data_IF_777507466473
#
_entry.id   IF_777507466473
#
_cell.length_a   1.000
_cell.length_b   1.000
_cell.length_c   1.000
_cell.angle_alpha   90.00
_cell.angle_beta   90.00
_cell.angle_gamma   90.00
#
_symmetry.space_group_name_H-M   'P 1'
#
loop_
_entity.id
_entity.type
_entity.pdbx_description
1 polymer ?
#
# COMPACT_ATOMS: atom_id res chain seq x y z
N UNK A 1 1.79 -7.74 8.60
CA UNK A 1 0.51 -7.65 8.07
C UNK A 1 0.63 -6.33 6.58
N UNK A 2 0.03 -6.71 5.87
CA UNK A 2 0.29 -5.51 5.06
C UNK A 2 -0.78 -4.53 4.86
N UNK A 3 -0.67 -2.97 4.92
CA UNK A 3 -0.90 -1.66 4.99
C UNK A 3 -1.21 -0.98 4.05
N UNK A 4 -2.30 -0.12 3.85
CA UNK A 4 -2.69 0.63 2.38
C UNK A 4 -3.55 2.17 3.48
N UNK A 5 -2.46 2.84 2.82
CA UNK A 5 -3.20 4.21 3.59
C UNK A 5 -3.03 5.19 1.99
N UNK A 6 -4.70 5.63 1.99
CA UNK A 6 -5.24 6.16 0.78
C UNK A 6 -5.62 7.33 0.84
N UNK A 7 -5.74 8.62 0.20
CA UNK A 7 -6.95 9.40 0.07
C UNK A 7 -7.23 9.99 -1.32
N UNK A 8 -8.63 9.66 -0.85
CA UNK A 8 -9.45 9.74 -2.30
C UNK A 8 -10.28 11.67 -2.40
N UNK A 9 -9.79 12.19 -3.00
CA UNK A 9 -11.13 12.96 -3.76
C UNK A 9 -11.04 13.07 -5.04
N UNK A 10 -12.68 12.82 -5.28
CA UNK A 10 -13.02 12.74 -6.90
C UNK A 10 -13.31 13.61 -7.46
N UNK A 11 -12.81 14.89 -6.79
CA UNK A 11 -13.20 16.90 -7.46
C UNK A 11 -12.28 17.37 -6.71
N UNK A 12 -11.30 17.73 -6.97
CA UNK A 12 -10.25 18.34 -5.81
C UNK A 12 -10.62 19.68 -6.57
N UNK A 13 -9.96 20.57 -5.59
CA UNK A 13 -10.36 22.40 -5.68
C UNK A 13 -8.82 23.18 -6.41
N UNK A 14 -7.67 22.19 -6.19
CA UNK A 14 -6.30 23.12 -6.41
C UNK A 14 -5.56 22.28 -7.68
N UNK A 15 -5.19 22.88 -8.58
CA UNK A 15 -4.70 22.85 -9.72
C UNK A 15 -3.30 21.35 -9.50
N UNK A 16 -2.68 21.72 -8.39
CA UNK A 16 -1.98 20.76 -8.07
C UNK A 16 -2.28 19.34 -7.60
N UNK A 17 -3.84 19.27 -7.18
CA UNK A 17 -4.21 17.81 -6.27
C UNK A 17 -4.14 16.83 -7.03
N UNK A 18 -4.59 16.15 -6.13
CA UNK A 18 -4.42 14.58 -6.31
C UNK A 18 -5.72 14.08 -6.12
N UNK A 19 -6.55 13.06 -7.32
CA UNK A 19 -7.85 12.44 -6.94
C UNK A 19 -7.69 11.42 -6.11
N UNK A 20 -6.22 11.00 -6.25
CA UNK A 20 -6.03 9.58 -5.63
C UNK A 20 -4.58 9.68 -5.28
N UNK A 21 -4.26 9.70 -3.73
CA UNK A 21 -3.04 9.14 -3.27
C UNK A 21 -3.38 8.11 -2.71
N UNK A 22 -2.19 6.89 -2.81
CA UNK A 22 -2.35 5.20 -2.29
C UNK A 22 -0.55 5.50 -1.97
N UNK A 23 -0.52 4.37 -1.01
CA UNK A 23 0.98 4.09 -0.13
C UNK A 23 0.56 3.00 0.21
N UNK A 24 0.85 1.98 0.10
CA UNK A 24 0.83 0.42 0.38
C UNK A 24 2.03 -0.29 0.43
N UNK A 25 1.93 -1.66 1.73
CA UNK A 25 2.73 -2.07 1.58
C UNK A 25 2.59 -3.90 1.84
N UNK A 26 3.69 -4.74 0.41
CA UNK A 26 2.76 -5.83 0.64
C UNK A 26 3.96 -6.41 1.67
N UNK A 27 3.21 -7.03 2.25
CA UNK A 27 4.63 -7.92 3.52
C UNK A 27 4.39 -9.30 2.78
N UNK A 28 4.80 -10.57 2.84
CA UNK A 28 5.21 -11.82 2.34
C UNK A 28 6.49 -12.57 2.97
N UNK A 29 6.40 -13.64 3.11
CA UNK A 29 7.58 -14.45 2.92
C UNK A 29 8.38 -14.00 2.14
N UNK A 30 10.25 -13.78 2.13
CA UNK A 30 11.18 -13.23 1.41
C UNK A 30 11.17 -14.30 0.09
N UNK A 31 11.37 -15.67 0.85
CA UNK A 31 11.48 -16.67 -0.28
C UNK A 31 10.14 -16.78 -1.27
N UNK A 32 9.31 -15.97 -1.55
CA UNK A 32 7.97 -16.34 -2.29
C UNK A 32 8.33 -15.72 -3.40
N UNK A 33 8.13 -16.07 -4.88
CA UNK A 33 8.60 -15.37 -5.69
C UNK A 33 7.88 -14.14 -6.15
N UNK A 34 7.96 -13.57 -7.37
CA UNK A 34 6.86 -12.11 -7.49
C UNK A 34 7.85 -11.63 -8.68
N UNK A 35 6.72 -11.15 -9.79
CA UNK A 35 7.72 -10.71 -10.44
C UNK A 35 7.57 -9.02 -10.08
N UNK A 36 8.31 -8.22 -10.98
CA UNK A 36 7.75 -6.56 -10.76
C UNK A 36 6.81 -5.96 -11.07
N UNK A 37 6.05 -5.10 -10.81
CA UNK A 37 5.50 -4.15 -11.58
C UNK A 37 5.67 -3.89 -13.22
N UNK A 38 4.40 -4.52 -13.90
CA UNK A 38 4.34 -4.44 -15.22
C UNK A 38 3.73 -4.32 -15.83
N UNK A 39 2.88 -3.40 -17.08
CA UNK A 39 1.36 -3.84 -17.75
C UNK A 39 1.50 -5.52 -18.10
N UNK A 40 0.29 -6.09 -18.24
CA UNK A 40 -0.61 -7.08 -18.32
C UNK A 40 -2.11 -7.15 -18.57
N UNK A 41 -2.43 -8.74 -19.09
CA UNK A 41 -3.28 -8.78 -19.40
C UNK A 41 -3.74 -8.58 -20.26
N UNK A 42 -5.57 -8.69 -20.91
CA UNK A 42 -5.91 -8.45 -22.43
C UNK A 42 -5.55 -6.89 -22.84
N UNK A 43 -4.56 -6.92 -23.77
CA UNK A 43 -4.38 -5.30 -24.14
C UNK A 43 -3.32 -4.16 -23.20
N UNK A 44 -2.48 -5.23 -22.55
CA UNK A 44 -2.09 -4.84 -21.58
C UNK A 44 -2.51 -3.47 -20.66
N UNK A 45 -3.43 -3.69 -19.92
CA UNK A 45 -4.41 -2.82 -19.21
C UNK A 45 -4.16 -2.75 -17.89
N UNK A 46 -3.90 -3.65 -17.82
CA UNK A 46 -3.54 -3.92 -15.75
C UNK A 46 -1.91 -3.75 -15.48
N UNK A 47 -1.61 -2.63 -14.74
CA UNK A 47 -0.12 -2.51 -14.12
C UNK A 47 -0.48 -2.95 -12.39
N UNK A 48 0.50 -4.24 -12.38
CA UNK A 48 0.52 -4.74 -10.80
C UNK A 48 1.77 -5.39 -10.95
N UNK A 49 2.68 -5.68 -10.04
CA UNK A 49 3.28 -7.02 -9.28
C UNK A 49 2.60 -8.48 -9.86
N UNK A 50 2.98 -9.05 -9.62
CA UNK A 50 2.40 -10.64 -10.22
C UNK A 50 3.29 -11.77 -9.18
N UNK A 51 2.16 -12.63 -8.57
CA UNK A 51 3.01 -13.59 -7.43
C UNK A 51 3.40 -14.62 -8.60
N UNK A 52 4.69 -15.13 -7.98
CA UNK A 52 4.62 -16.05 -8.95
C UNK A 52 5.35 -17.51 -8.23
N UNK A 53 4.90 -17.64 -7.20
CA UNK A 53 4.73 -19.06 -6.80
C UNK A 53 4.08 -19.99 -7.10
N UNK A 54 4.77 -21.57 -7.06
CA UNK A 54 4.89 -22.32 -8.02
C UNK A 54 3.22 -22.61 -7.78
N UNK A 55 1.90 -22.95 -8.87
CA UNK A 55 0.86 -23.37 -8.66
C UNK A 55 -0.47 -22.44 -8.41
N UNK A 56 0.32 -21.26 -8.10
CA UNK A 56 -0.40 -19.82 -7.87
C UNK A 56 0.41 -19.08 -8.33
N UNK A 57 0.53 -19.07 -9.80
CA UNK A 57 0.77 -17.98 -10.40
C UNK A 57 -0.28 -17.22 -11.00
N UNK A 58 0.50 -15.78 -11.03
CA UNK A 58 -0.67 -14.83 -11.77
C UNK A 58 -1.66 -13.89 -11.12
N UNK A 59 -1.67 -14.44 -9.88
CA UNK A 59 -2.74 -13.73 -8.79
C UNK A 59 -1.71 -12.13 -8.73
N UNK A 60 -2.25 -11.16 -7.79
CA UNK A 60 -1.72 -9.93 -7.72
C UNK A 60 -2.39 -9.75 -6.16
N UNK A 61 -1.93 -8.73 -5.54
CA UNK A 61 -2.24 -7.91 -4.48
C UNK A 61 -2.60 -6.66 -4.29
N UNK A 62 -2.52 -5.55 -5.63
CA UNK A 62 -2.24 -4.29 -5.59
C UNK A 62 -2.40 -4.10 -7.09
N UNK A 63 -3.64 -3.48 -8.15
CA UNK A 63 -3.39 -2.90 -9.16
C UNK A 63 -4.56 -1.77 -9.90
N UNK A 64 -4.02 -1.40 -10.43
CA UNK A 64 -5.29 -0.40 -11.08
C UNK A 64 -4.82 -0.70 -12.47
N UNK A 65 -5.57 -0.28 -13.45
CA UNK A 65 -5.95 -1.18 -14.45
C UNK A 65 -6.19 1.04 -15.25
N UNK A 66 -5.74 1.04 -16.80
CA UNK A 66 -5.92 1.87 -17.67
C UNK A 66 -7.15 2.68 -17.44
N UNK A 67 -8.14 2.18 -16.94
CA UNK A 67 -9.38 2.62 -17.30
C UNK A 67 -10.10 3.21 -16.12
N UNK A 68 -8.32 3.29 -15.14
CA UNK A 68 -9.11 3.69 -13.29
C UNK A 68 -9.66 2.90 -12.38
N UNK A 69 -9.89 1.73 -13.11
CA UNK A 69 -10.56 -0.10 -11.60
C UNK A 69 -8.72 -0.09 -10.91
N UNK A 70 -9.33 0.04 -9.67
CA UNK A 70 -8.27 -0.58 -8.53
C UNK A 70 -8.56 -1.29 -7.85
N UNK A 71 -8.07 -2.21 -7.25
CA UNK A 71 -7.94 -3.32 -6.40
C UNK A 71 -6.60 -3.81 -5.55
N UNK A 72 -7.36 -4.22 -4.59
CA UNK A 72 -6.36 -4.32 -3.10
C UNK A 72 -7.05 -5.88 -2.72
N UNK A 73 -6.24 -6.83 -2.57
CA UNK A 73 -6.37 -8.30 -1.98
C UNK A 73 -6.00 -7.57 -0.40
N UNK A 74 -6.78 -7.90 0.67
CA UNK A 74 -6.87 -8.56 2.04
C UNK A 74 -7.23 -9.91 2.59
N UNK A 75 -6.22 -9.77 3.55
CA UNK A 75 -6.76 -11.73 4.35
C UNK A 75 -8.08 -11.46 4.65
N UNK A 76 -8.98 -10.42 5.41
CA UNK A 76 -10.40 -10.08 5.80
C UNK A 76 -11.25 -9.70 4.51
N UNK A 77 -12.10 -11.18 4.71
CA UNK A 77 -13.49 -11.32 4.16
C UNK A 77 -14.54 -10.24 4.81
N UNK A 78 -14.76 -9.30 4.62
CA UNK A 78 -16.08 -8.26 4.64
C UNK A 78 -17.08 -8.54 4.19
N UNK A 79 -18.34 -9.33 5.45
CA UNK A 79 -19.36 -10.50 4.63
C UNK A 79 -20.54 -9.48 4.65
N UNK A 80 -20.42 -7.91 4.65
CA UNK A 80 -21.29 -6.98 4.88
C UNK A 80 -21.20 -5.29 4.22
N UNK A 81 -21.51 -5.27 3.20
CA UNK A 81 -21.11 -3.90 2.60
C UNK A 81 -22.04 -2.82 3.75
N UNK A 82 -20.62 -1.72 3.96
CA UNK A 82 -20.54 -0.62 4.77
C UNK A 82 -21.40 0.35 3.46
N UNK A 83 -23.04 0.51 3.55
CA UNK A 83 -23.60 1.80 2.82
C UNK A 83 -23.45 2.89 3.32
N UNK A 84 -22.73 3.40 4.81
CA UNK A 84 -22.47 4.49 4.93
C UNK A 84 -21.43 4.92 4.88
N UNK A 85 -20.68 3.67 4.21
CA UNK A 85 -18.98 3.91 4.20
C UNK A 85 -18.73 5.33 3.21
N UNK A 86 -17.89 6.40 3.81
CA UNK A 86 -17.75 7.83 2.89
C UNK A 86 -16.74 7.85 1.63
N UNK A 87 -17.81 8.05 0.62
CA UNK A 87 -16.57 8.30 -0.26
C UNK A 87 -15.44 8.86 -0.85
N UNK A 88 -15.44 9.82 0.01
CA UNK A 88 -14.35 10.89 0.23
C UNK A 88 -13.50 11.32 1.43
N UNK A 89 -12.17 10.98 1.81
CA UNK A 89 -11.58 11.15 2.96
C UNK A 89 -10.03 10.43 3.18
N UNK A 90 -9.48 10.50 4.13
CA UNK A 90 -8.25 9.69 4.46
C UNK A 90 -8.65 8.82 5.06
N UNK A 91 -8.12 7.27 4.41
CA UNK A 91 -8.60 5.86 5.46
C UNK A 91 -6.91 5.24 5.47
N UNK A 92 -7.18 3.84 6.02
CA UNK A 92 -6.19 3.20 6.62
C UNK A 92 -6.90 1.93 6.46
N UNK A 93 -6.05 0.50 6.40
CA UNK A 93 -6.44 -0.77 6.13
C UNK A 93 -5.17 -1.03 6.57
N UNK A 94 -4.74 -2.25 7.18
CA UNK A 94 -3.91 -3.53 7.75
C UNK A 94 -5.02 -4.69 8.21
N UNK A 95 -4.75 -5.55 6.86
CA UNK A 95 -5.51 -7.09 7.52
C UNK A 95 -6.73 -7.21 8.12
N UNK A 96 -7.49 -6.13 8.14
CA UNK A 96 -8.63 -6.04 8.90
C UNK A 96 -9.70 -5.24 8.63
N UNK A 97 -10.88 -4.62 9.24
CA UNK A 97 -12.02 -3.77 8.52
C UNK A 97 -11.05 -2.53 8.23
N UNK A 98 -11.72 -1.82 7.65
CA UNK A 98 -12.03 -0.54 7.03
C UNK A 98 -11.01 0.41 8.30
N UNK A 99 -10.21 1.04 8.85
CA UNK A 99 -10.38 2.06 10.03
C UNK A 99 -10.08 1.23 11.36
N UNK A 100 -9.86 0.10 11.28
CA UNK A 100 -10.01 -0.27 12.55
C UNK A 100 -8.23 0.16 13.24
N UNK A 101 -9.15 0.38 14.48
CA UNK A 101 -7.84 1.03 15.20
C UNK A 101 -6.51 0.29 15.78
N UNK A 102 -6.10 -0.41 14.86
CA UNK A 102 -4.44 -0.99 14.92
C UNK A 102 -3.34 0.48 15.30
N UNK A 103 -2.61 0.70 16.03
CA UNK A 103 -1.95 1.91 16.91
C UNK A 103 -1.13 1.98 15.62
N UNK A 104 -0.59 0.88 15.21
CA UNK A 104 0.43 1.06 14.09
C UNK A 104 -0.07 1.61 12.85
N UNK A 105 -1.71 1.33 12.76
CA UNK A 105 -2.90 2.06 11.62
C UNK A 105 -2.49 3.57 11.74
N UNK A 106 -2.76 3.90 12.63
CA UNK A 106 -3.29 5.14 13.42
C UNK A 106 -2.03 6.08 13.05
N UNK A 107 -0.58 5.44 14.09
CA UNK A 107 0.24 6.59 13.21
C UNK A 107 0.61 6.23 12.06
N UNK A 108 0.75 5.03 11.26
CA UNK A 108 1.15 5.28 9.66
C UNK A 108 -0.20 6.04 9.33
N UNK A 109 -0.85 6.20 9.59
CA UNK A 109 -2.29 7.38 8.92
C UNK A 109 -1.67 8.62 9.31
N UNK A 110 -1.43 9.18 10.08
CA UNK A 110 -1.03 10.20 10.52
C UNK A 110 -0.05 10.59 10.06
N UNK A 111 1.23 9.74 9.56
CA UNK A 111 2.33 9.95 9.41
C UNK A 111 1.89 10.20 7.56
N UNK A 112 1.25 9.50 7.04
CA UNK A 112 0.52 9.30 5.47
C UNK A 112 -0.17 11.19 5.18
N UNK A 113 -0.89 11.40 6.12
CA UNK A 113 -1.48 12.89 6.49
C UNK A 113 -0.55 13.73 6.64
N UNK A 114 0.56 13.67 6.92
CA UNK A 114 1.58 14.83 7.06
C UNK A 114 2.18 15.02 6.05
N UNK A 115 2.72 13.89 5.33
CA UNK A 115 3.28 13.75 4.31
C UNK A 115 2.43 14.44 2.70
N UNK A 116 1.11 14.22 3.05
CA UNK A 116 0.55 14.82 1.92
C UNK A 116 -0.18 16.11 2.07
N UNK A 117 0.08 16.73 3.44
CA UNK A 117 0.22 17.94 3.57
C UNK A 117 1.25 19.21 3.13
N UNK A 118 2.34 18.31 3.77
CA UNK A 118 3.80 18.75 3.35
C UNK A 118 3.91 18.71 1.87
N UNK A 119 3.47 17.91 0.87
CA UNK A 119 3.47 17.97 -0.43
C UNK A 119 2.55 19.35 -1.29
N UNK A 120 2.05 19.57 -0.84
CA UNK A 120 1.33 20.57 -1.61
C UNK A 120 1.93 21.24 -2.24
N UNK A 121 2.90 22.31 -1.37
CA UNK A 121 4.08 22.94 -2.11
C UNK A 121 5.34 21.85 -3.01
N UNK A 122 5.46 20.70 -2.72
CA UNK A 122 6.94 19.98 -3.25
C UNK A 122 6.59 19.22 -4.23
N UNK A 123 7.36 18.86 -5.17
CA UNK A 123 7.58 18.50 -6.59
C UNK A 123 6.86 17.33 -6.23
N UNK A 124 6.32 16.17 -7.11
CA UNK A 124 5.77 14.76 -7.00
C UNK A 124 7.13 13.58 -6.32
N UNK A 125 8.12 14.09 -6.87
CA UNK A 125 8.82 12.80 -6.42
C UNK A 125 9.60 12.94 -4.91
N UNK A 126 9.13 14.05 -4.64
CA UNK A 126 9.14 14.49 -2.99
C UNK A 126 8.20 13.96 -1.97
N UNK A 127 6.72 14.03 -2.88
CA UNK A 127 5.72 13.33 -2.34
C UNK A 127 5.98 11.52 -2.06
N UNK A 128 6.48 11.60 -3.51
CA UNK A 128 6.77 9.51 -3.94
C UNK A 128 7.75 8.92 -2.69
N UNK A 129 8.87 9.55 -2.08
CA UNK A 129 9.90 9.62 -0.94
C UNK A 129 9.16 9.94 0.03
N UNK A 130 8.51 10.52 0.56
CA UNK A 130 7.88 10.96 1.85
C UNK A 130 7.20 10.02 2.46
N UNK A 131 6.45 9.42 1.13
CA UNK A 131 5.28 8.02 1.20
C UNK A 131 5.99 7.34 1.49
N UNK A 132 6.86 6.63 0.62
CA UNK A 132 8.26 5.76 1.03
C UNK A 132 8.77 5.63 2.39
N UNK A 133 9.02 7.14 2.77
CA UNK A 133 9.52 6.58 4.35
C UNK A 133 8.76 6.45 5.03
N UNK A 134 7.42 6.96 5.24
CA UNK A 134 6.43 6.38 5.62
C UNK A 134 6.20 4.74 6.03
N UNK A 135 6.13 4.46 4.51
CA UNK A 135 6.26 2.77 4.10
C UNK A 135 7.29 1.71 4.81
N UNK A 136 8.41 2.78 4.84
CA UNK A 136 9.80 1.97 5.46
C UNK A 136 10.14 2.26 6.83
N UNK A 137 8.29 2.71 7.46
CA UNK A 137 9.16 3.12 9.12
C UNK A 137 8.80 1.92 9.78
N UNK A 138 10.25 1.59 10.76
CA UNK A 138 10.06 0.48 11.56
C UNK A 138 9.84 0.44 13.02
N UNK A 139 9.01 1.67 13.27
CA UNK A 139 8.94 2.23 15.19
C UNK A 139 7.67 1.47 15.04
N UNK A 140 7.97 0.23 16.25
CA UNK A 140 7.11 -0.07 17.38
C UNK A 140 5.94 0.71 17.47
N UNK A 141 4.80 0.41 17.40
CA UNK A 141 3.79 1.09 17.96
C UNK A 141 2.63 0.06 19.30
N UNK A 142 3.61 0.43 20.31
CA UNK A 142 3.15 -0.42 21.54
C UNK A 142 2.63 0.42 22.84
N UNK A 143 1.99 -0.88 23.37
CA UNK A 143 1.52 -2.05 22.96
C UNK A 143 0.49 -1.75 22.18
N UNK A 144 0.20 -2.99 20.94
CA UNK A 144 -0.96 -2.44 20.39
C UNK A 144 -2.26 -4.07 20.40
N UNK A 145 -3.04 -3.72 21.42
CA UNK A 145 -3.75 -4.04 21.94
C UNK A 145 -5.15 -5.21 21.02
N UNK A 146 -5.25 -4.73 19.53
CA UNK A 146 -5.94 -5.01 18.59
C UNK A 146 -5.03 -5.74 17.95
N UNK A 147 -3.78 -6.01 17.79
CA UNK A 147 -2.92 -6.87 16.92
C UNK A 147 -2.80 -7.87 18.05
N UNK A 148 -2.51 -7.92 19.43
CA UNK A 148 -2.50 -8.80 20.29
C UNK A 148 -3.67 -9.55 20.41
N UNK A 149 -4.70 -9.20 20.78
CA UNK A 149 -6.37 -9.64 20.68
C UNK A 149 -6.56 -10.92 19.82
N UNK A 150 -6.02 -10.03 18.41
CA UNK A 150 -6.47 -10.82 16.98
C UNK A 150 -5.21 -12.50 16.79
N UNK A 151 -4.11 -11.46 17.67
CA UNK A 151 -2.94 -13.03 17.17
C UNK A 151 -2.82 -13.64 18.42
N UNK A 152 -3.25 -13.76 19.58
CA UNK A 152 -3.09 -14.15 20.62
C UNK A 152 -1.54 -14.53 20.81
N UNK A 153 -1.55 -15.66 21.60
CA UNK A 153 -0.35 -16.10 21.96
C UNK A 153 0.56 -16.65 20.58
N UNK A 154 0.33 -16.73 19.19
CA UNK A 154 1.17 -16.80 18.12
C UNK A 154 1.96 -15.17 17.43
N UNK A 155 1.16 -13.84 18.25
CA UNK A 155 2.02 -12.49 17.47
C UNK A 155 3.33 -12.53 18.83
N UNK A 156 2.90 -12.56 20.34
CA UNK A 156 3.80 -12.80 20.87
C UNK A 156 5.11 -12.37 20.71
N UNK A 157 6.14 -13.46 20.20
CA UNK A 157 7.07 -13.16 20.09
C UNK A 157 7.38 -12.52 19.23
N UNK A 158 6.70 -11.85 18.36
CA UNK A 158 7.20 -11.01 17.16
C UNK A 158 6.12 -9.88 16.93
N UNK A 159 5.53 -9.46 17.93
CA UNK A 159 4.48 -8.21 17.89
C UNK A 159 5.58 -7.47 17.77
N UNK A 160 6.64 -7.11 18.45
CA UNK A 160 7.45 -5.62 18.23
C UNK A 160 7.39 -5.02 16.68
N UNK A 161 7.44 -6.37 15.94
CA UNK A 161 7.80 -6.57 14.53
C UNK A 161 6.78 -6.57 13.63
N UNK A 162 5.45 -6.64 14.30
CA UNK A 162 4.15 -6.76 13.77
C UNK A 162 3.43 -5.08 14.16
N UNK A 163 3.92 -4.34 15.34
CA UNK A 163 3.57 -3.45 15.91
C UNK A 163 3.96 -1.98 14.55
N UNK A 164 4.80 -2.25 13.64
CA UNK A 164 5.46 -1.65 13.39
C UNK A 164 4.93 -1.27 11.56
N UNK A 165 4.78 -0.45 10.83
CA UNK A 165 4.39 -0.44 9.46
C UNK A 165 4.86 -0.90 8.56
N UNK A 166 6.37 -0.88 8.80
CA UNK A 166 7.40 -1.91 7.76
C UNK A 166 7.76 -3.36 8.64
N UNK A 167 7.55 -4.00 8.52
CA UNK A 167 7.35 -5.48 9.08
C UNK A 167 8.87 -5.92 9.01
N UNK A 168 9.54 -6.41 9.98
CA UNK A 168 10.23 -6.95 9.44
C UNK A 168 10.84 -8.17 10.48
N UNK A 169 10.77 -9.14 10.01
CA UNK A 169 11.23 -10.57 10.83
C UNK A 169 12.47 -11.78 9.60
N UNK A 170 12.86 -12.76 10.32
CA UNK A 170 13.55 -13.54 9.46
C UNK A 170 12.87 -14.49 8.98
N UNK A 171 13.01 -14.09 7.50
CA UNK A 171 12.01 -14.80 6.38
C UNK A 171 10.97 -14.15 6.05
N UNK A 172 10.42 -13.14 6.47
CA UNK A 172 9.29 -12.32 6.68
C UNK A 172 8.90 -10.97 6.65
N UNK A 173 8.23 -10.48 5.76
CA UNK A 173 7.91 -9.18 6.20
C UNK A 173 7.42 -8.47 4.94
N UNK A 174 7.46 -6.76 5.03
CA UNK A 174 7.59 -5.74 3.78
C UNK A 174 8.83 -5.62 2.44
N UNK A 175 8.35 -6.41 1.44
CA UNK A 175 8.86 -6.52 0.28
C UNK A 175 8.65 -6.12 -1.01
N UNK A 176 7.28 -5.26 -0.82
CA UNK A 176 6.96 -4.53 -2.19
C UNK A 176 6.34 -2.87 -1.11
N UNK A 177 6.64 -2.18 -1.58
CA UNK A 177 6.12 -0.96 -1.52
C UNK A 177 5.87 0.09 -3.07
N UNK A 178 4.01 0.21 -2.66
CA UNK A 178 3.31 0.50 -4.13
C UNK A 178 3.04 1.81 -3.71
N UNK A 179 3.30 3.04 -4.83
CA UNK A 179 2.66 4.30 -4.69
C UNK A 179 1.89 4.24 -5.50
N UNK A 180 0.54 4.81 -5.62
CA UNK A 180 -0.44 5.28 -6.55
C UNK A 180 -0.69 7.04 -6.63
N UNK A 181 -0.48 7.82 -7.04
CA UNK A 181 -0.55 8.98 -7.35
C UNK A 181 -1.43 9.27 -9.03
N UNK A 182 -3.04 9.94 -8.82
CA UNK A 182 -3.88 10.21 -9.43
C UNK A 182 -4.31 11.34 -9.65
N UNK A 183 -3.62 12.39 -10.49
CA UNK A 183 -3.87 13.95 -10.62
C UNK A 183 -5.25 14.36 -11.02
N UNK A 184 -5.90 15.59 -10.89
CA UNK A 184 -6.90 16.38 -11.11
C UNK A 184 -7.57 15.91 -12.85
N UNK A 185 -6.36 15.88 -13.67
CA UNK A 185 -6.52 15.39 -14.86
C UNK A 185 -6.75 13.96 -15.47
N UNK A 186 -6.40 12.72 -14.29
CA UNK A 186 -6.49 11.65 -14.70
C UNK A 186 -5.17 10.88 -14.93
N UNK A 187 -4.11 11.86 -14.92
CA UNK A 187 -2.71 11.40 -15.37
C UNK A 187 -2.37 10.24 -13.92
N UNK A 188 -1.97 8.96 -14.52
CA UNK A 188 -1.60 7.91 -13.17
C UNK A 188 0.12 8.22 -13.00
N UNK A 189 0.60 8.15 -12.00
CA UNK A 189 1.91 7.98 -11.67
C UNK A 189 2.08 6.95 -10.59
N UNK A 190 2.70 5.37 -10.80
CA UNK A 190 2.41 4.37 -10.41
C UNK A 190 4.19 3.94 -10.27
N UNK A 191 4.26 3.96 -8.92
CA UNK A 191 5.91 3.55 -8.01
C UNK A 191 5.53 2.55 -7.20
N UNK A 192 6.12 1.22 -8.19
CA UNK A 192 6.85 0.34 -7.56
C UNK A 192 8.47 -0.15 -7.06
N UNK A 193 8.49 -0.23 -5.13
CA UNK A 193 9.64 -0.64 -5.03
C UNK A 193 9.57 -1.85 -4.62
N UNK A 194 10.38 -2.96 -4.81
CA UNK A 194 10.03 -4.19 -4.80
C UNK A 194 11.76 -5.06 -4.07
N UNK A 195 11.49 -5.91 -3.21
CA UNK A 195 12.83 -6.46 -3.20
C UNK A 195 13.24 -7.46 -3.78
N UNK A 196 14.21 -7.51 -4.09
CA UNK A 196 15.35 -8.89 -5.23
C UNK A 196 16.03 -9.67 -4.25
N UNK A 197 16.23 -10.45 -4.81
CA UNK A 197 17.02 -11.90 -4.45
C UNK A 197 16.83 -12.27 -2.96
N UNK A 198 15.53 -11.89 -2.40
CA UNK A 198 15.45 -12.10 -0.72
C UNK A 198 16.71 -11.40 0.22
N UNK A 199 17.12 -10.58 -0.33
CA UNK A 199 18.03 -9.56 -0.05
C UNK A 199 17.41 -7.71 1.11
N UNK A 200 17.68 -7.77 2.28
CA UNK A 200 16.75 -6.94 2.45
C UNK A 200 17.51 -5.46 2.15
N UNK A 201 18.95 -5.87 1.59
CA UNK A 201 19.65 -4.32 1.16
C UNK A 201 19.53 -4.24 -0.65
N UNK A 202 18.91 -5.12 -1.47
CA UNK A 202 18.49 -5.27 -2.97
C UNK A 202 17.06 -4.98 -3.12
N UNK A 203 16.78 -3.30 -3.51
CA UNK A 203 15.41 -3.04 -4.30
C UNK A 203 15.55 -2.96 -5.60
N UNK A 204 14.75 -2.85 -6.21
CA UNK A 204 14.42 -2.25 -7.57
C UNK A 204 13.53 -1.49 -6.88
N UNK A 205 13.29 -0.43 -7.95
CA UNK A 205 12.35 0.74 -8.33
C UNK A 205 11.94 0.66 -9.35
N UNK A 206 10.27 0.87 -9.81
CA UNK A 206 10.17 1.03 -10.91
C UNK A 206 8.66 2.10 -11.28
N UNK A 207 9.26 3.34 -12.19
CA UNK A 207 7.69 3.69 -12.19
C UNK A 207 7.32 4.11 -13.62
N UNK A 208 5.85 3.57 -13.58
CA UNK A 208 5.39 4.00 -14.92
C UNK A 208 4.32 5.24 -14.40
N UNK A 209 3.91 6.20 -15.93
CA UNK A 209 2.92 7.13 -16.23
C UNK A 209 2.38 6.85 -17.39
N UNK A 210 0.91 7.05 -16.81
CA UNK A 210 0.04 6.98 -18.16
C UNK A 210 -0.98 7.84 -17.74
N UNK A 211 -1.86 8.23 -18.79
CA UNK A 211 -3.25 8.48 -18.24
C UNK A 211 -4.63 7.52 -18.76
N UNK A 212 -5.18 8.29 -17.49
CA UNK A 212 -6.72 6.89 -17.51
C UNK A 212 -7.53 7.12 -18.69
N UNK A 213 -7.57 6.04 -19.42
CA UNK A 213 -8.75 5.96 -20.42
C UNK A 213 -10.04 5.87 -20.07
N UNK A 214 -10.67 6.77 -21.04
CA UNK A 214 -12.18 6.95 -20.61
C UNK A 214 -12.93 5.60 -21.20
#
# INVERSE_FOLDING_TARGET
MCIIFFKFDPRPVSKNAYRLILAANRDEFYSRPSKLADFWGNNNEILSGLDMEEGKEGGTWLGISTRGKLAALTNYLQPQLDWQARGRGTYGLSNALLETPWRKLCFGKQLFLEAVERSQALPKDMLIANLLDVLNNEEAQLPDPAIEDQGGEYVQPVLSKYAAVCVRCPGYGTRTNTIILVDADGHVTFTERSMMDKDLSHWETRTYEFTLQN
#
